data_IF_048100295654
#
_entry.id   IF_048100295654
#
_cell.length_a   1.000
_cell.length_b   1.000
_cell.length_c   1.000
_cell.angle_alpha   90.00
_cell.angle_beta   90.00
_cell.angle_gamma   90.00
#
_symmetry.space_group_name_H-M   'P 1'
#
loop_
_entity.id
_entity.type
_entity.pdbx_description
1 polymer ?
#
# COMPACT_ATOMS: atom_id res chain seq x y z
N UNK A 1 -38.91 -22.00 36.35
CA UNK A 1 -39.76 -21.16 36.25
C UNK A 1 -39.14 -20.04 36.56
N UNK A 2 -38.51 -19.02 36.03
CA UNK A 2 -37.60 -17.89 35.45
C UNK A 2 -38.11 -16.80 34.43
N UNK A 3 -38.63 -15.81 34.68
CA UNK A 3 -39.09 -15.14 33.15
C UNK A 3 -38.30 -14.31 33.19
N UNK A 4 -38.06 -14.72 31.80
CA UNK A 4 -37.17 -13.58 30.74
C UNK A 4 -38.33 -12.62 30.75
N UNK A 5 -37.66 -11.25 31.12
CA UNK A 5 -38.54 -10.07 30.49
C UNK A 5 -38.74 -9.93 29.07
N UNK A 6 -39.64 -9.69 28.35
CA UNK A 6 -39.92 -9.04 27.17
C UNK A 6 -39.21 -7.61 26.68
N UNK A 7 -38.25 -7.61 26.42
CA UNK A 7 -38.17 -6.58 25.02
C UNK A 7 -37.06 -6.72 23.82
N UNK A 8 -37.29 -6.55 23.09
CA UNK A 8 -37.01 -6.63 21.47
C UNK A 8 -36.65 -7.80 20.60
N UNK A 9 -37.75 -8.68 20.05
CA UNK A 9 -37.49 -9.16 18.93
C UNK A 9 -37.73 -7.46 17.84
N UNK A 10 -36.71 -7.32 17.74
CA UNK A 10 -37.07 -5.85 16.10
C UNK A 10 -35.67 -5.81 15.93
N UNK A 11 -34.39 -6.59 15.62
CA UNK A 11 -33.86 -6.33 14.39
C UNK A 11 -32.66 -7.37 14.38
N UNK A 12 -33.13 -8.69 13.77
CA UNK A 12 -32.42 -9.56 13.05
C UNK A 12 -32.16 -8.97 11.85
N UNK A 13 -31.17 -8.19 11.28
CA UNK A 13 -31.47 -7.99 9.91
C UNK A 13 -30.30 -9.05 9.22
N UNK A 14 -30.73 -9.59 8.17
CA UNK A 14 -30.31 -11.07 7.18
C UNK A 14 -28.86 -11.08 7.13
N UNK A 15 -27.93 -11.73 7.22
CA UNK A 15 -26.58 -12.21 6.93
C UNK A 15 -26.17 -11.78 5.39
N UNK A 16 -27.05 -11.24 4.88
CA UNK A 16 -26.41 -10.91 3.04
C UNK A 16 -26.18 -9.58 3.04
N UNK A 17 -25.57 -9.47 2.25
CA UNK A 17 -24.92 -7.73 1.88
C UNK A 17 -24.04 -7.28 2.30
N UNK A 18 -22.78 -6.87 2.42
CA UNK A 18 -21.98 -6.57 1.08
C UNK A 18 -20.43 -6.86 1.49
N UNK A 19 -19.74 -7.33 0.18
CA UNK A 19 -18.36 -7.88 -0.05
C UNK A 19 -17.67 -6.23 0.46
N UNK A 20 -17.20 -6.00 1.60
CA UNK A 20 -16.17 -5.24 1.57
C UNK A 20 -14.74 -5.79 1.74
N UNK A 21 -14.45 -6.00 0.12
CA UNK A 21 -12.63 -6.08 -0.12
C UNK A 21 -12.51 -4.37 -0.18
N UNK A 22 -12.34 -4.04 0.62
CA UNK A 22 -11.35 -2.41 0.57
C UNK A 22 -10.78 -1.56 1.89
N UNK A 23 -9.48 -2.24 1.83
CA UNK A 23 -8.29 -1.79 2.40
C UNK A 23 -8.90 -0.30 3.63
N UNK A 24 -8.00 -0.47 4.31
CA UNK A 24 -7.68 0.43 5.46
C UNK A 24 -7.51 1.76 4.90
N UNK A 25 -6.72 1.98 3.87
CA UNK A 25 -7.05 3.48 3.05
C UNK A 25 -8.19 4.19 2.45
N UNK A 26 -9.18 3.02 2.26
CA UNK A 26 -10.05 4.08 1.82
C UNK A 26 -11.14 4.76 3.42
N UNK A 27 -10.89 3.72 4.33
CA UNK A 27 -11.32 4.51 5.76
C UNK A 27 -10.22 5.81 6.14
N UNK A 28 -9.52 6.05 5.65
CA UNK A 28 -8.21 6.77 5.72
C UNK A 28 -8.83 8.34 4.68
N UNK A 29 -9.16 7.93 3.70
CA UNK A 29 -9.91 8.87 3.02
C UNK A 29 -10.61 9.14 3.26
N UNK A 30 -11.65 8.80 3.43
CA UNK A 30 -13.05 9.46 4.29
C UNK A 30 -12.96 10.07 5.43
N UNK A 31 -11.96 9.69 6.03
CA UNK A 31 -11.72 9.83 7.88
C UNK A 31 -11.21 11.19 8.17
N UNK A 32 -10.28 11.98 6.48
CA UNK A 32 -9.81 12.82 6.47
C UNK A 32 -8.42 12.98 7.14
N UNK A 33 -7.90 12.05 7.41
CA UNK A 33 -6.75 11.65 8.31
C UNK A 33 -5.59 11.96 7.32
N UNK A 34 -4.52 12.78 7.53
CA UNK A 34 -3.55 13.44 6.83
C UNK A 34 -2.44 12.72 6.73
N UNK A 35 -2.34 11.78 7.67
CA UNK A 35 -1.03 10.45 7.73
C UNK A 35 -1.93 9.22 7.82
N UNK A 36 -0.40 8.58 6.51
CA UNK A 36 -0.89 7.13 6.49
C UNK A 36 0.31 6.10 7.46
N UNK A 37 0.48 6.39 8.60
CA UNK A 37 1.76 5.47 9.68
C UNK A 37 2.55 7.00 9.80
N UNK A 38 3.66 6.59 8.87
CA UNK A 38 4.71 7.62 9.29
C UNK A 38 5.04 8.66 8.12
N UNK A 39 4.04 7.82 6.94
CA UNK A 39 3.80 8.92 5.77
C UNK A 39 3.00 9.22 5.80
N UNK A 40 3.03 10.30 4.63
CA UNK A 40 1.90 11.44 4.51
C UNK A 40 1.03 10.76 3.90
N UNK A 41 -0.79 11.36 3.30
CA UNK A 41 -1.51 10.45 2.45
C UNK A 41 -1.13 10.96 1.47
N UNK A 42 -0.54 12.45 0.96
CA UNK A 42 -0.22 13.22 -0.14
C UNK A 42 1.21 11.65 -0.86
N UNK A 43 2.18 11.72 -0.20
CA UNK A 43 3.37 10.52 -0.58
C UNK A 43 2.48 9.39 -1.09
N UNK A 44 1.38 8.34 -0.16
CA UNK A 44 0.99 7.42 -0.44
C UNK A 44 0.27 7.35 -1.67
N UNK A 45 -0.64 8.51 -1.92
CA UNK A 45 -1.25 9.04 -3.61
C UNK A 45 -0.12 9.55 -4.99
N UNK A 46 0.81 10.06 -4.22
CA UNK A 46 1.86 10.27 -5.36
C UNK A 46 2.99 9.86 -5.37
N UNK A 47 3.03 8.42 -5.58
CA UNK A 47 4.22 7.66 -5.01
C UNK A 47 5.05 7.83 -6.52
N UNK A 48 6.47 8.10 -6.39
CA UNK A 48 7.22 8.12 -7.41
C UNK A 48 7.29 6.52 -8.13
N UNK A 49 8.18 6.74 -9.30
CA UNK A 49 8.48 4.77 -9.49
C UNK A 49 9.35 4.19 -8.53
N UNK A 50 9.94 4.76 -8.23
CA UNK A 50 11.00 4.21 -7.65
C UNK A 50 11.20 4.61 -6.47
N UNK A 51 11.25 4.10 -5.37
CA UNK A 51 11.86 4.27 -4.29
C UNK A 51 12.99 3.21 -3.72
N UNK A 52 13.70 4.23 -3.41
CA UNK A 52 15.22 3.75 -2.66
C UNK A 52 15.21 4.07 -1.25
N UNK A 53 15.40 3.01 -0.14
CA UNK A 53 15.46 3.49 1.05
C UNK A 53 16.65 3.08 2.19
N UNK A 54 17.66 3.46 2.48
CA UNK A 54 18.54 2.99 3.42
C UNK A 54 18.41 2.45 4.29
N UNK A 55 18.04 1.04 4.82
CA UNK A 55 17.73 0.66 6.43
C UNK A 55 18.31 0.33 6.99
N UNK A 56 19.86 0.59 6.92
CA UNK A 56 20.61 1.06 8.13
C UNK A 56 20.26 2.49 8.82
N UNK A 57 20.39 3.43 8.06
CA UNK A 57 20.28 4.86 8.35
C UNK A 57 19.08 4.66 8.63
N UNK A 58 18.25 4.78 8.21
CA UNK A 58 16.33 4.26 8.42
C UNK A 58 15.53 3.45 8.32
N UNK A 59 15.44 2.78 9.31
CA UNK A 59 14.49 1.69 9.44
C UNK A 59 13.34 1.84 9.25
N UNK A 60 12.23 2.81 9.30
CA UNK A 60 11.19 3.12 8.92
C UNK A 60 10.72 3.67 7.30
N UNK A 61 11.83 3.24 6.77
CA UNK A 61 11.76 4.00 5.23
C UNK A 61 10.68 5.02 4.86
N UNK A 62 11.27 6.20 5.70
CA UNK A 62 10.58 7.40 5.24
C UNK A 62 11.28 8.22 4.15
N UNK A 63 12.41 8.37 4.62
CA UNK A 63 13.15 9.14 3.05
C UNK A 63 13.78 8.07 2.00
N UNK A 64 12.81 8.73 0.98
CA UNK A 64 13.24 8.46 -0.51
C UNK A 64 14.23 8.78 -1.10
N UNK A 65 15.55 8.17 -1.29
CA UNK A 65 16.39 8.42 -1.87
C UNK A 65 16.39 8.48 -3.43
N UNK A 66 15.91 8.00 -4.04
CA UNK A 66 16.11 7.74 -5.92
C UNK A 66 15.86 8.64 -6.27
N UNK A 67 15.13 10.07 -5.69
CA UNK A 67 14.93 11.12 -6.41
C UNK A 67 16.60 11.94 -6.09
N UNK A 68 17.87 11.79 -5.74
CA UNK A 68 18.67 12.23 -5.39
C UNK A 68 19.30 11.91 -6.81
N UNK A 69 20.50 12.78 -7.39
CA UNK A 69 21.16 12.51 -8.29
C UNK A 69 22.25 11.66 -8.15
N UNK A 70 22.89 11.63 -7.02
CA UNK A 70 23.70 11.24 -6.39
C UNK A 70 23.84 9.19 -6.09
N UNK A 71 22.21 9.11 -6.22
CA UNK A 71 21.73 7.86 -6.66
C UNK A 71 21.33 6.81 -7.39
N UNK A 72 21.42 7.87 -8.33
CA UNK A 72 21.34 7.53 -9.68
C UNK A 72 21.71 5.84 -10.45
N UNK A 73 23.15 6.12 -10.47
CA UNK A 73 23.61 4.85 -10.69
C UNK A 73 23.31 4.01 -9.92
N UNK A 74 22.82 3.75 -8.67
CA UNK A 74 22.46 2.72 -7.82
C UNK A 74 21.42 2.23 -8.03
N UNK A 75 20.29 3.15 -8.45
CA UNK A 75 19.21 2.69 -9.07
C UNK A 75 19.08 1.90 -10.34
N UNK A 76 19.67 2.59 -11.24
CA UNK A 76 20.05 2.35 -12.47
C UNK A 76 20.48 0.93 -12.45
N UNK A 77 21.46 0.25 -11.45
CA UNK A 77 21.79 -0.64 -11.18
C UNK A 77 20.71 -1.91 -10.47
N UNK A 78 20.25 -1.47 -9.36
CA UNK A 78 18.95 -2.37 -9.46
C UNK A 78 18.18 -2.72 -10.25
N UNK A 79 17.55 -1.98 -10.85
CA UNK A 79 16.34 -1.90 -12.10
C UNK A 79 17.07 -2.83 -12.96
N UNK A 80 18.33 -3.02 -13.05
CA UNK A 80 18.71 -3.80 -14.33
C UNK A 80 19.01 -5.13 -13.32
N UNK A 81 18.97 -5.28 -12.08
CA UNK A 81 19.39 -6.53 -11.69
C UNK A 81 17.73 -7.30 -11.08
N UNK A 82 16.83 -5.93 -11.38
CA UNK A 82 15.62 -6.47 -10.84
C UNK A 82 14.82 -6.92 -12.60
N UNK A 83 15.23 -6.10 -13.86
CA UNK A 83 14.80 -6.48 -15.00
C UNK A 83 15.17 -8.13 -14.89
N UNK A 84 16.67 -8.33 -15.06
CA UNK A 84 17.21 -9.42 -15.24
C UNK A 84 16.45 -10.91 -14.34
N UNK A 85 15.73 -10.70 -13.31
CA UNK A 85 15.21 -11.22 -12.59
C UNK A 85 13.58 -11.71 -12.70
N UNK A 86 13.31 -10.60 -13.55
CA UNK A 86 11.72 -10.26 -13.96
C UNK A 86 12.10 -11.79 -15.12
N UNK A 87 13.15 -11.47 -16.09
CA UNK A 87 13.09 -12.14 -17.38
C UNK A 87 13.53 -13.83 -16.82
N UNK A 88 14.42 -13.96 -15.59
CA UNK A 88 14.61 -15.27 -15.31
C UNK A 88 13.10 -16.49 -15.40
N UNK A 89 12.29 -15.21 -14.09
CA UNK A 89 11.16 -15.99 -13.91
C UNK A 89 10.21 -16.03 -14.69
N UNK A 90 10.24 -15.18 -15.79
CA UNK A 90 9.24 -15.20 -17.05
C UNK A 90 8.14 -14.73 -16.34
N UNK A 91 8.49 -13.20 -16.04
CA UNK A 91 7.79 -12.59 -15.31
C UNK A 91 6.24 -12.29 -16.38
N UNK A 92 5.33 -12.42 -16.47
CA UNK A 92 4.29 -11.67 -17.59
C UNK A 92 4.54 -9.83 -17.53
N UNK A 93 4.83 -8.93 -16.56
CA UNK A 93 4.84 -8.07 -15.96
C UNK A 93 5.99 -7.19 -16.59
N UNK A 94 6.90 -7.87 -17.10
CA UNK A 94 7.95 -7.48 -17.93
C UNK A 94 7.66 -6.22 -18.61
N UNK A 95 6.90 -6.11 -20.05
CA UNK A 95 5.99 -5.06 -20.88
C UNK A 95 5.67 -3.94 -20.04
N UNK A 96 5.71 -3.71 -18.53
CA UNK A 96 5.88 -2.66 -18.16
C UNK A 96 6.39 -1.86 -17.94
N UNK A 97 7.65 -2.03 -18.40
CA UNK A 97 9.22 -1.48 -18.80
C UNK A 97 9.05 -0.58 -19.57
N UNK A 98 8.14 -0.60 -20.72
CA UNK A 98 8.32 -0.12 -21.91
C UNK A 98 7.25 0.83 -22.01
N UNK A 99 6.28 1.03 -21.36
CA UNK A 99 4.79 2.15 -21.52
C UNK A 99 4.97 2.67 -20.50
N UNK A 100 5.56 2.40 -19.15
CA UNK A 100 5.95 3.69 -18.23
C UNK A 100 7.10 4.50 -18.09
#
# INVERSE_FOLDING_TARGET
MLRCGSACVSDCTPCERVRQVVSALQGVLRGGLERFGPRTVDAYIHRPRFELYDLEQDPDEVTNLAGRPEYAEMVDAFCAKLRQFQEDTEDPWLHKWVYE
#
